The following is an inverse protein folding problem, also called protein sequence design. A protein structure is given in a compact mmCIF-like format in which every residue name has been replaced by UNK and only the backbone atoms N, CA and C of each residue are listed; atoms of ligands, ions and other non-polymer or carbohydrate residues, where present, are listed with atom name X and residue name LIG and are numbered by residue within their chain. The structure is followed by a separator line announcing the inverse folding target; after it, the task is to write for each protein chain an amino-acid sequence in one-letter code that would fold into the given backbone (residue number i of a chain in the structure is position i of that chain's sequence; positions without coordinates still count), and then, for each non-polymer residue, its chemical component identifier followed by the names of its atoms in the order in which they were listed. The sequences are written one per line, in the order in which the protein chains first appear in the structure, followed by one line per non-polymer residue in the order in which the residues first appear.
data_IF_454831795753
#
_entry.id   IF_454831795753
#
_cell.length_a   1.000
_cell.length_b   1.000
_cell.length_c   1.000
_cell.angle_alpha   90.00
_cell.angle_beta   90.00
_cell.angle_gamma   90.00
#
_symmetry.space_group_name_H-M   'P 1'
#
loop_
_entity.id
_entity.type
_entity.pdbx_description
1 polymer ?
#
# COMPACT_ATOMS: atom_id res chain seq x y z
N UNK A 1 13.98 33.11 -17.15
CA UNK A 1 15.03 31.90 -17.65
C UNK A 1 14.48 30.62 -17.62
N UNK A 2 13.87 29.97 -18.67
CA UNK A 2 13.82 28.86 -18.31
C UNK A 2 13.50 27.51 -17.30
N UNK A 3 11.90 27.84 -17.15
CA UNK A 3 10.86 27.09 -16.46
C UNK A 3 11.01 25.70 -17.42
N UNK A 4 11.28 25.01 -16.49
CA UNK A 4 11.12 23.45 -16.70
C UNK A 4 9.50 22.98 -16.09
N UNK A 5 8.98 23.63 -16.84
CA UNK A 5 7.37 23.01 -16.39
C UNK A 5 7.27 21.74 -16.57
N UNK A 6 7.55 20.98 -15.35
CA UNK A 6 7.14 19.41 -14.80
C UNK A 6 5.75 19.15 -14.70
N UNK A 7 5.22 18.60 -16.22
CA UNK A 7 4.13 18.66 -16.19
C UNK A 7 3.46 16.85 -15.38
N UNK A 8 3.12 16.88 -14.40
CA UNK A 8 2.05 15.49 -14.63
C UNK A 8 0.81 15.35 -15.45
N UNK A 9 1.35 14.64 -16.25
CA UNK A 9 0.45 14.14 -17.13
C UNK A 9 -0.40 12.63 -17.03
N UNK A 10 -1.29 13.10 -16.14
CA UNK A 10 -2.32 11.81 -15.93
C UNK A 10 -2.71 10.84 -16.71
N UNK A 11 -1.83 9.66 -16.60
CA UNK A 11 -1.87 8.61 -17.52
C UNK A 11 -2.96 8.31 -17.61
N UNK A 12 -3.85 7.99 -18.98
CA UNK A 12 -4.93 7.43 -20.01
C UNK A 12 -4.73 5.93 -19.86
N UNK A 13 -6.30 5.77 -19.06
CA UNK A 13 -6.28 3.93 -19.50
C UNK A 13 -6.61 3.48 -20.82
N UNK A 14 -6.21 2.68 -21.19
CA UNK A 14 -5.98 1.97 -23.04
C UNK A 14 -7.58 1.71 -22.80
N UNK A 15 -8.41 1.23 -22.29
CA UNK A 15 -9.66 1.14 -22.12
C UNK A 15 -10.41 2.16 -22.74
N UNK A 16 -9.87 3.23 -22.50
CA UNK A 16 -10.48 4.39 -22.81
C UNK A 16 -10.20 4.92 -24.70
N UNK A 17 -9.44 4.27 -25.30
CA UNK A 17 -8.90 4.14 -26.69
C UNK A 17 -10.34 3.10 -27.40
N UNK A 18 -10.66 4.14 -28.68
CA UNK A 18 -11.23 3.00 -29.57
C UNK A 18 -10.26 1.78 -30.36
N UNK A 19 -9.46 0.71 -29.11
CA UNK A 19 -9.16 -0.19 -29.95
C UNK A 19 -9.89 -1.19 -30.32
N UNK A 20 -9.34 -2.40 -31.06
CA UNK A 20 -10.40 -3.90 -31.39
C UNK A 20 -10.10 -4.95 -30.11
N UNK A 21 -11.56 -4.84 -29.98
CA UNK A 21 -11.30 -6.23 -28.64
C UNK A 21 -10.00 -7.29 -28.54
N UNK A 22 -9.58 -8.22 -29.68
CA UNK A 22 -8.26 -8.38 -29.75
C UNK A 22 -6.93 -7.84 -29.59
N UNK A 23 -7.07 -6.67 -30.43
CA UNK A 23 -5.88 -5.94 -29.48
C UNK A 23 -5.46 -5.53 -28.66
N UNK A 24 -6.64 -5.10 -27.62
CA UNK A 24 -6.60 -4.58 -26.14
C UNK A 24 -6.59 -5.62 -25.43
N UNK A 25 -7.13 -6.84 -25.33
CA UNK A 25 -6.65 -7.90 -24.92
C UNK A 25 -5.24 -8.58 -24.96
N UNK A 26 -4.66 -8.30 -25.91
CA UNK A 26 -3.10 -8.28 -26.41
C UNK A 26 -2.14 -8.03 -25.66
N UNK A 27 -2.92 -6.80 -25.73
CA UNK A 27 -1.95 -5.43 -25.05
C UNK A 27 -1.68 -5.60 -23.48
N UNK A 28 -3.34 -5.47 -22.88
CA UNK A 28 -3.04 -5.89 -21.51
C UNK A 28 -2.28 -7.11 -21.12
N UNK A 29 -2.58 -8.06 -21.70
CA UNK A 29 -2.20 -9.01 -21.46
C UNK A 29 -0.43 -9.20 -21.93
N UNK A 30 -0.09 -8.32 -22.45
CA UNK A 30 1.49 -7.86 -22.40
C UNK A 30 1.60 -6.82 -21.75
N UNK A 31 0.97 -6.54 -20.83
CA UNK A 31 1.49 -5.42 -19.73
C UNK A 31 1.29 -3.92 -19.80
N UNK A 32 0.77 -3.74 -21.30
CA UNK A 32 0.43 -2.39 -21.56
C UNK A 32 -0.86 -2.05 -20.65
N UNK A 33 -1.08 -0.84 -20.09
CA UNK A 33 -2.41 0.17 -19.41
C UNK A 33 -2.07 0.77 -19.88
N UNK A 34 -1.53 1.44 -20.35
CA UNK A 34 -1.60 3.33 -20.10
C UNK A 34 -1.21 3.89 -21.63
N UNK A 35 -1.84 4.87 -21.92
CA UNK A 35 -1.56 5.46 -23.32
C UNK A 35 0.12 5.76 -23.52
N UNK A 36 0.69 6.08 -22.84
CA UNK A 36 1.93 7.03 -22.32
C UNK A 36 3.18 5.95 -22.54
N UNK A 37 2.59 4.65 -21.89
CA UNK A 37 3.13 3.27 -21.70
C UNK A 37 3.57 3.07 -23.62
N UNK A 38 3.25 3.35 -24.79
CA UNK A 38 3.04 3.09 -25.98
C UNK A 38 3.60 3.92 -26.79
N UNK A 39 3.02 5.92 -26.31
CA UNK A 39 3.62 6.70 -27.22
C UNK A 39 4.83 6.37 -27.74
N UNK A 40 6.08 6.57 -26.92
CA UNK A 40 7.53 5.78 -27.34
C UNK A 40 7.88 4.69 -28.08
N UNK A 41 6.78 3.86 -28.19
CA UNK A 41 7.33 2.26 -28.35
C UNK A 41 7.47 2.28 -29.90
N UNK A 42 8.10 1.98 -30.64
CA UNK A 42 8.69 1.68 -32.06
C UNK A 42 7.20 0.31 -32.40
N UNK A 43 6.62 0.32 -33.98
CA UNK A 43 5.27 -0.56 -34.74
C UNK A 43 5.89 -1.76 -34.30
N UNK A 44 7.72 -1.85 -34.96
CA UNK A 44 8.17 -3.09 -34.78
C UNK A 44 8.69 -4.10 -33.80
N UNK A 45 8.85 -3.22 -32.67
CA UNK A 45 8.67 -3.49 -31.25
C UNK A 45 7.41 -4.16 -30.66
N UNK A 46 6.40 -3.33 -30.54
CA UNK A 46 4.83 -3.50 -29.97
C UNK A 46 4.26 -4.86 -30.96
N UNK A 47 4.80 -4.77 -32.06
CA UNK A 47 4.24 -5.87 -32.87
C UNK A 47 4.95 -7.40 -32.49
N UNK A 48 6.41 -7.54 -32.08
CA UNK A 48 6.81 -8.41 -31.64
C UNK A 48 6.55 -8.77 -30.15
N UNK A 49 6.10 -7.67 -29.41
CA UNK A 49 6.20 -7.98 -27.78
C UNK A 49 4.45 -8.49 -27.58
N UNK A 50 3.67 -7.75 -28.62
CA UNK A 50 2.20 -8.17 -27.99
C UNK A 50 1.96 -9.32 -29.08
N UNK A 51 2.62 -9.56 -30.35
CA UNK A 51 2.10 -10.57 -30.76
C UNK A 51 0.63 -10.42 -31.73
N UNK A 52 1.02 -9.35 -32.28
CA UNK A 52 0.08 -8.85 -33.78
C UNK A 52 1.06 -8.27 -34.48
N UNK A 53 0.50 -8.17 -36.15
CA UNK A 53 0.71 -7.64 -36.91
C UNK A 53 1.62 -6.31 -36.88
N UNK A 54 2.48 -6.42 -37.95
CA UNK A 54 2.92 -5.02 -37.75
C UNK A 54 1.85 -3.64 -38.36
N UNK A 55 1.05 -4.23 -39.32
CA UNK A 55 0.30 -3.40 -39.37
C UNK A 55 -0.56 -2.84 -38.03
N UNK A 56 -1.46 -3.96 -37.36
CA UNK A 56 -1.82 -3.58 -36.39
C UNK A 56 -1.21 -3.15 -35.13
N UNK A 57 0.17 -3.14 -35.05
CA UNK A 57 0.96 -2.13 -34.25
C UNK A 57 0.71 -0.79 -34.52
N UNK A 58 0.90 -0.70 -35.69
CA UNK A 58 1.24 0.70 -36.59
C UNK A 58 -0.31 1.32 -36.13
N UNK A 59 -1.42 0.40 -36.23
CA UNK A 59 -2.74 1.53 -36.71
C UNK A 59 -3.27 1.57 -34.75
N UNK A 60 -2.65 0.86 -34.06
CA UNK A 60 -3.13 1.31 -32.48
C UNK A 60 -2.29 2.57 -31.92
N UNK A 61 -1.03 2.39 -32.45
CA UNK A 61 0.13 3.30 -32.20
C UNK A 61 -0.53 5.10 -32.63
N UNK A 62 -1.15 4.72 -33.95
CA UNK A 62 -1.69 6.19 -34.50
C UNK A 62 -3.18 6.20 -33.75
N UNK A 63 -3.88 5.62 -33.41
CA UNK A 63 -5.55 5.66 -32.51
C UNK A 63 -4.61 6.40 -31.45
N UNK A 64 -4.23 5.94 -30.84
CA UNK A 64 -2.85 6.34 -29.60
C UNK A 64 -2.27 8.02 -29.35
N UNK A 65 -1.43 7.69 -30.75
CA UNK A 65 -1.30 9.26 -30.70
C UNK A 65 -2.08 10.14 -31.00
N UNK A 66 -3.17 10.19 -32.21
CA UNK A 66 -3.73 11.28 -32.32
C UNK A 66 -5.10 11.24 -31.03
N UNK A 67 -5.62 10.44 -30.59
CA UNK A 67 -6.27 10.57 -29.28
C UNK A 67 -5.34 11.53 -28.11
N UNK A 68 -4.20 11.08 -27.87
CA UNK A 68 -3.65 11.88 -26.90
C UNK A 68 -2.75 13.30 -27.28
N UNK A 69 -2.86 12.96 -28.50
CA UNK A 69 -2.63 14.74 -29.37
C UNK A 69 -4.28 15.36 -29.27
N UNK A 70 -5.32 14.98 -29.57
CA UNK A 70 -6.68 15.76 -29.72
C UNK A 70 -7.66 16.45 -29.01
N UNK A 71 -7.40 15.56 -27.65
CA UNK A 71 -8.14 15.60 -26.42
C UNK A 71 -7.55 17.32 -25.76
N UNK A 72 -7.43 18.68 -26.30
CA UNK A 72 -8.10 19.93 -25.44
C UNK A 72 -9.99 19.05 -25.10
N UNK A 73 -10.51 18.96 -24.28
CA UNK A 73 -11.62 18.16 -24.17
C UNK A 73 -12.85 18.94 -24.49
N UNK A 74 -13.92 18.28 -25.35
CA UNK A 74 -15.39 18.94 -24.83
C UNK A 74 -16.30 17.29 -25.19
N UNK A 75 -17.04 17.40 -24.11
CA UNK A 75 -18.29 16.73 -23.88
C UNK A 75 -17.95 14.86 -23.23
N UNK A 76 -19.05 14.79 -22.85
CA UNK A 76 -19.95 14.80 -21.46
C UNK A 76 -20.29 13.74 -21.37
N UNK A 77 -20.43 13.22 -19.72
CA UNK A 77 -20.72 12.22 -19.16
C UNK A 77 -19.99 11.99 -17.84
N UNK A 78 -20.84 12.60 -16.38
CA UNK A 78 -20.89 12.08 -15.39
C UNK A 78 -19.46 11.92 -14.66
N UNK A 79 -18.37 12.79 -14.65
CA UNK A 79 -16.78 12.81 -13.89
C UNK A 79 -17.40 14.02 -13.45
N UNK A 80 -17.04 13.41 -11.63
CA UNK A 80 -16.70 14.56 -10.53
C UNK A 80 -15.34 15.04 -10.60
N UNK A 81 -14.82 14.50 -11.57
CA UNK A 81 -12.84 14.61 -11.59
C UNK A 81 -12.05 15.22 -12.53
N UNK A 82 -12.61 16.44 -12.54
CA UNK A 82 -11.62 17.48 -12.79
C UNK A 82 -11.88 19.15 -12.22
N UNK A 83 -13.04 18.99 -10.95
CA UNK A 83 -13.20 20.09 -10.13
C UNK A 83 -12.19 21.29 -9.06
N UNK A 84 -11.40 21.85 -10.25
CA UNK A 84 -10.55 22.94 -9.49
C UNK A 84 -10.40 22.88 -7.96
N UNK A 85 -9.70 22.88 -7.34
CA UNK A 85 -10.07 23.16 -5.82
C UNK A 85 -8.91 24.46 -5.15
N UNK A 86 -9.36 25.26 -4.51
CA UNK A 86 -8.04 25.54 -3.83
C UNK A 86 -7.21 25.19 -2.74
N UNK A 87 -5.88 25.41 -2.58
CA UNK A 87 -5.29 24.46 -1.32
C UNK A 87 -5.47 24.44 -0.09
N UNK A 88 -6.53 25.95 -0.02
CA UNK A 88 -7.27 25.65 1.33
C UNK A 88 -8.26 25.05 1.21
N UNK A 89 -9.33 24.91 0.25
CA UNK A 89 -9.87 23.54 -0.13
C UNK A 89 -9.58 22.10 0.58
N UNK A 90 -8.37 21.94 -0.37
CA UNK A 90 -7.96 20.81 -0.47
C UNK A 90 -7.58 20.07 1.71
N UNK A 91 -6.94 21.22 2.25
CA UNK A 91 -6.26 21.37 3.45
C UNK A 91 -7.84 20.50 4.46
N UNK A 92 -9.06 22.03 4.08
CA UNK A 92 -10.24 21.46 5.12
C UNK A 92 -10.43 19.88 4.61
N UNK A 93 -9.89 19.55 3.23
CA UNK A 93 -10.30 17.79 2.88
C UNK A 93 -9.26 17.20 3.87
N UNK A 94 -8.14 17.86 3.73
CA UNK A 94 -7.22 16.56 4.74
C UNK A 94 -7.52 16.77 6.11
N UNK A 95 -8.01 17.69 6.77
CA UNK A 95 -8.45 17.89 8.00
C UNK A 95 -9.69 16.59 8.34
N UNK A 96 -10.69 16.58 7.53
CA UNK A 96 -11.90 15.46 7.64
C UNK A 96 -11.41 14.10 7.50
N UNK A 97 -9.96 13.85 6.79
CA UNK A 97 -9.45 12.93 6.60
C UNK A 97 -9.54 11.50 7.36
N UNK A 98 -10.49 10.32 7.28
CA UNK A 98 -10.21 9.23 8.74
C UNK A 98 -8.96 9.03 8.34
N UNK A 99 -8.27 7.91 9.31
CA UNK A 99 -7.56 7.12 9.76
C UNK A 99 -8.05 6.31 10.43
N UNK A 100 -7.45 4.76 10.39
CA UNK A 100 -7.10 3.60 10.95
C UNK A 100 -6.63 3.40 11.76
N UNK A 101 -6.74 3.73 13.35
CA UNK A 101 -5.68 3.44 14.70
C UNK A 101 -5.61 1.73 14.50
N UNK A 102 -4.14 2.24 15.00
CA UNK A 102 -3.59 0.14 15.65
C UNK A 102 -3.67 0.29 17.11
N UNK A 103 -4.25 0.50 18.27
CA UNK A 103 -4.09 0.07 19.85
C UNK A 103 -3.12 0.44 20.16
N UNK A 104 -2.08 0.90 19.21
CA UNK A 104 -0.50 1.32 19.61
C UNK A 104 -0.36 2.66 19.35
N UNK A 105 -0.30 3.83 20.99
CA UNK A 105 -0.49 4.99 20.55
C UNK A 105 0.92 5.62 20.23
N UNK A 106 1.82 5.14 20.71
CA UNK A 106 3.11 5.43 20.23
C UNK A 106 3.16 5.13 18.61
N UNK A 107 2.86 4.08 17.99
CA UNK A 107 2.47 4.14 16.30
C UNK A 107 1.48 4.86 15.64
N UNK A 108 0.50 5.18 16.01
CA UNK A 108 -0.59 6.28 16.09
C UNK A 108 -0.11 7.76 15.99
N UNK A 109 0.64 7.82 17.07
CA UNK A 109 1.51 9.47 16.80
C UNK A 109 2.81 9.12 15.51
N UNK A 110 3.37 8.36 15.31
CA UNK A 110 4.36 8.77 14.60
C UNK A 110 3.77 8.47 13.37
N UNK A 111 2.23 7.94 13.27
CA UNK A 111 1.71 8.06 11.64
C UNK A 111 0.83 9.13 12.15
N UNK A 112 0.57 10.08 12.62
CA UNK A 112 -0.27 11.20 12.51
C UNK A 112 -1.72 11.27 13.09
N UNK A 113 -2.16 10.11 13.95
CA UNK A 113 -3.31 9.57 14.12
C UNK A 113 -3.78 8.21 14.07
N UNK A 114 -3.13 7.72 12.95
CA UNK A 114 -3.01 6.26 12.68
C UNK A 114 -2.78 6.19 11.31
N UNK A 115 -3.21 4.80 10.58
CA UNK A 115 -3.36 4.84 9.13
C UNK A 115 -3.93 5.70 8.30
N UNK A 116 -3.47 6.50 7.84
CA UNK A 116 -4.34 7.35 7.07
C UNK A 116 -5.18 6.48 5.77
N UNK A 117 -6.39 7.24 5.43
CA UNK A 117 -6.87 6.50 4.75
C UNK A 117 -6.82 7.58 3.17
N UNK A 118 -7.00 6.70 1.94
CA UNK A 118 -6.53 7.34 0.55
C UNK A 118 -4.92 7.23 0.44
N UNK A 119 -4.21 6.56 1.00
CA UNK A 119 -2.89 6.56 0.81
C UNK A 119 -2.24 5.43 1.16
N UNK A 120 -0.92 4.72 0.31
CA UNK A 120 -0.46 3.65 0.17
C UNK A 120 0.58 3.67 2.00
N UNK A 121 0.31 2.49 2.68
CA UNK A 121 1.55 2.62 3.42
C UNK A 121 2.39 0.72 3.38
N UNK A 122 3.36 1.37 3.46
CA UNK A 122 4.40 -0.46 3.11
C UNK A 122 4.48 -0.39 4.48
N UNK A 123 4.57 -1.77 5.09
CA UNK A 123 5.40 -2.29 6.49
C UNK A 123 6.24 -3.63 6.07
N UNK A 124 7.78 -3.10 6.09
CA UNK A 124 8.44 -3.69 5.97
C UNK A 124 9.10 -4.36 6.63
N UNK A 125 10.05 -5.65 6.87
CA UNK A 125 10.55 -5.88 7.96
C UNK A 125 11.09 -7.88 7.50
N UNK A 126 11.87 -8.05 8.51
CA UNK A 126 12.10 -9.51 8.45
C UNK A 126 11.34 -10.55 9.02
N UNK A 127 11.27 -11.56 8.78
CA UNK A 127 10.41 -12.39 9.27
C UNK A 127 10.13 -12.52 10.96
N UNK A 128 9.01 -12.81 11.37
CA UNK A 128 8.16 -13.00 12.71
C UNK A 128 8.38 -11.71 13.74
N UNK A 129 8.74 -10.62 13.02
CA UNK A 129 8.86 -8.84 13.16
C UNK A 129 7.15 -8.46 13.86
N UNK A 130 6.38 -8.95 13.24
CA UNK A 130 4.76 -8.67 13.22
C UNK A 130 3.73 -8.31 11.99
N UNK A 131 4.82 -8.26 11.37
CA UNK A 131 3.79 -7.21 9.88
C UNK A 131 2.27 -7.94 9.78
N UNK A 132 1.96 -9.14 9.35
CA UNK A 132 0.93 -10.40 9.10
C UNK A 132 -0.05 -9.75 10.41
N UNK A 133 0.49 -9.39 12.08
CA UNK A 133 -0.30 -9.23 12.79
C UNK A 133 -0.87 -8.23 13.13
N UNK A 134 -0.19 -7.13 12.39
CA UNK A 134 -0.94 -5.15 12.58
C UNK A 134 -1.87 -5.50 11.64
N UNK A 135 -1.49 -5.97 10.16
CA UNK A 135 -2.75 -6.23 9.02
C UNK A 135 -3.79 -7.00 9.40
N UNK A 136 -3.67 -8.09 10.32
CA UNK A 136 -5.46 -8.71 10.43
C UNK A 136 -5.50 -7.67 11.70
N UNK A 137 -4.81 -7.30 12.76
CA UNK A 137 -5.71 -6.02 13.69
C UNK A 137 -6.56 -5.17 12.81
N UNK A 138 -5.88 -4.38 11.70
CA UNK A 138 -6.25 -3.39 11.07
C UNK A 138 -7.64 -3.70 10.28
N UNK A 139 -7.57 -4.97 10.08
CA UNK A 139 -8.57 -5.59 9.08
C UNK A 139 -9.82 -5.53 10.40
N UNK A 140 -10.10 -5.72 11.81
CA UNK A 140 -10.80 -5.67 12.84
C UNK A 140 -11.38 -3.89 12.75
N UNK A 141 -10.00 -3.27 13.34
CA UNK A 141 -9.63 -2.01 13.79
C UNK A 141 -10.50 -1.01 12.39
N UNK A 142 -10.56 -1.44 11.25
CA UNK A 142 -11.04 -0.40 10.12
C UNK A 142 -12.65 -0.19 10.66
N UNK A 143 -13.06 -1.41 11.07
CA UNK A 143 -14.77 -1.61 11.54
C UNK A 143 -15.08 -0.73 12.75
N UNK A 144 -14.45 0.13 13.21
CA UNK A 144 -14.59 0.44 15.13
C UNK A 144 -15.89 1.55 14.33
N UNK A 145 -16.82 1.70 15.02
CA UNK A 145 -17.79 2.57 14.21
C UNK A 145 -17.35 4.10 14.58
N UNK A 146 -17.90 5.21 14.03
CA UNK A 146 -17.51 6.34 14.19
C UNK A 146 -17.64 7.21 15.50
N UNK A 147 -18.59 7.21 16.23
CA UNK A 147 -18.95 7.50 17.52
C UNK A 147 -17.71 7.01 18.74
N UNK A 148 -16.65 5.95 18.30
CA UNK A 148 -15.73 5.27 19.02
C UNK A 148 -14.43 6.20 18.06
N UNK A 149 -14.77 6.69 17.08
CA UNK A 149 -13.85 7.63 16.55
C UNK A 149 -12.79 7.29 15.29
N UNK A 150 -13.57 5.43 15.04
CA UNK A 150 -13.06 4.81 14.17
C UNK A 150 -13.46 5.28 12.57
N UNK A 151 -13.99 3.99 11.47
CA UNK A 151 -14.21 4.58 10.20
C UNK A 151 -15.66 3.91 9.80
N UNK A 152 -15.83 2.96 10.67
CA UNK A 152 -16.96 2.48 10.02
C UNK A 152 -17.03 1.55 8.95
N UNK A 153 -16.01 0.72 9.00
CA UNK A 153 -15.54 0.01 7.68
C UNK A 153 -15.43 -0.95 7.31
N UNK A 154 -15.29 -1.97 6.39
CA UNK A 154 -14.65 -3.02 6.09
C UNK A 154 -13.70 -3.79 5.27
N UNK A 155 -13.14 -4.54 5.47
CA UNK A 155 -11.49 -5.14 5.25
C UNK A 155 -11.80 -6.11 3.61
N UNK A 156 -10.88 -5.31 2.78
CA UNK A 156 -10.21 -6.73 1.91
C UNK A 156 -8.84 -7.12 2.43
N UNK A 157 -8.12 -8.63 2.58
CA UNK A 157 -7.85 -9.00 2.76
C UNK A 157 -7.02 -10.16 1.84
N UNK A 158 -5.75 -9.81 1.07
CA UNK A 158 -4.87 -10.54 0.03
C UNK A 158 -3.99 -11.09 -0.02
N UNK A 159 -4.16 -12.26 0.50
CA UNK A 159 -2.98 -13.27 1.48
C UNK A 159 -1.75 -13.75 -0.08
N UNK A 160 -0.91 -13.56 0.23
CA UNK A 160 0.34 -14.67 -0.69
C UNK A 160 0.91 -15.60 -0.22
N UNK A 161 0.92 -15.55 1.27
CA UNK A 161 1.86 -16.39 1.34
C UNK A 161 0.99 -17.15 2.70
N UNK A 162 -0.58 -17.02 3.21
CA UNK A 162 -1.31 -18.23 3.79
C UNK A 162 -1.19 -18.21 5.08
N UNK A 163 -0.76 -16.69 5.43
CA UNK A 163 -0.04 -16.79 6.80
C UNK A 163 -1.61 -16.01 7.62
N UNK A 164 -2.75 -15.93 6.54
CA UNK A 164 -3.89 -15.18 7.70
C UNK A 164 -4.88 -16.39 8.51
N UNK A 165 -4.50 -16.00 9.77
CA UNK A 165 -5.22 -17.10 10.75
C UNK A 165 -6.52 -16.81 11.34
N UNK A 166 -7.39 -17.46 11.42
CA UNK A 166 -8.83 -16.77 11.57
C UNK A 166 -8.93 -16.74 12.92
N UNK A 167 -8.61 -17.85 14.07
CA UNK A 167 -8.42 -17.73 15.51
C UNK A 167 -7.80 -16.85 15.73
N UNK A 168 -6.78 -16.17 14.99
CA UNK A 168 -5.81 -14.82 15.52
C UNK A 168 -6.85 -13.90 15.31
N UNK A 169 -7.51 -13.51 14.58
CA UNK A 169 -8.57 -12.37 14.08
C UNK A 169 -9.56 -12.52 14.79
N UNK A 170 -10.24 -13.82 15.94
CA UNK A 170 -10.80 -13.97 16.54
C UNK A 170 -10.32 -13.32 17.94
N UNK A 171 -9.47 -13.46 18.42
CA UNK A 171 -8.70 -13.00 19.28
C UNK A 171 -8.90 -11.59 19.33
N UNK A 172 -8.30 -10.74 18.40
CA UNK A 172 -8.58 -9.48 17.90
C UNK A 172 -9.45 -8.73 17.73
N UNK A 173 -10.44 -8.97 17.35
CA UNK A 173 -12.00 -9.09 17.90
C UNK A 173 -12.42 -8.86 18.61
N UNK A 174 -12.67 -10.63 19.45
CA UNK A 174 -12.97 -9.72 20.73
C UNK A 174 -12.28 -9.05 21.79
N UNK A 175 -10.91 -8.62 21.46
CA UNK A 175 -10.44 -7.73 22.34
C UNK A 175 -10.64 -6.29 21.80
N UNK A 176 -10.89 -6.35 20.72
CA UNK A 176 -11.78 -4.98 20.21
C UNK A 176 -13.43 -4.29 21.01
N UNK A 177 -13.85 -5.59 20.75
CA UNK A 177 -15.34 -5.98 21.43
C UNK A 177 -15.02 -5.25 22.48
N UNK A 178 -14.30 -5.86 23.94
CA UNK A 178 -14.15 -5.35 24.89
C UNK A 178 -13.75 -3.95 25.57
N UNK A 179 -12.58 -3.70 24.30
CA UNK A 179 -12.36 -2.31 24.79
C UNK A 179 -13.14 -1.38 24.59
N UNK A 180 -13.87 -1.42 23.10
CA UNK A 180 -15.46 -0.51 23.00
C UNK A 180 -16.50 -0.43 24.14
N UNK A 181 -16.43 -1.78 24.67
CA UNK A 181 -17.19 -1.85 25.60
C UNK A 181 -16.98 -1.17 26.62
N UNK A 182 -15.72 -1.13 27.50
CA UNK A 182 -15.49 -0.14 28.69
C UNK A 182 -15.35 1.05 28.60
N UNK A 183 -15.25 1.43 27.03
CA UNK A 183 -15.24 3.39 26.47
C UNK A 183 -16.84 3.24 26.95
N UNK A 184 -17.62 2.47 26.30
CA UNK A 184 -19.17 2.73 26.48
C UNK A 184 -19.84 2.77 27.40
N UNK A 185 -19.20 2.11 28.44
CA UNK A 185 -20.01 1.78 30.13
C UNK A 185 -18.99 3.61 30.92
N UNK A 186 -18.40 3.91 30.43
CA UNK A 186 -17.73 5.33 30.95
C UNK A 186 -18.21 6.16 30.46
N UNK A 187 -18.45 6.60 29.24
CA UNK A 187 -19.41 7.88 28.64
C UNK A 187 -20.79 7.67 28.59
N UNK A 188 -21.18 6.78 29.01
CA UNK A 188 -23.27 7.11 28.99
C UNK A 188 -23.76 7.00 28.59
N UNK A 189 -23.22 6.81 27.20
CA UNK A 189 -23.97 7.59 25.60
C UNK A 189 -25.26 6.69 24.90
N UNK A 190 -26.02 6.56 24.75
CA UNK A 190 -27.16 5.87 23.66
C UNK A 190 -26.57 5.82 22.69
N UNK A 191 -25.83 6.34 21.86
CA UNK A 191 -25.57 6.38 20.85
C UNK A 191 -24.05 5.11 20.59
N UNK A 192 -23.02 5.27 21.89
CA UNK A 192 -22.41 4.08 21.72
C UNK A 192 -22.82 2.86 22.88
N UNK A 193 -24.13 2.62 23.32
CA UNK A 193 -24.45 1.36 23.19
C UNK A 193 -25.22 0.95 22.02
N UNK A 194 -25.87 1.59 21.13
CA UNK A 194 -26.42 1.52 19.92
C UNK A 194 -25.52 0.55 19.11
N UNK A 195 -24.70 1.08 18.64
CA UNK A 195 -22.85 0.97 18.13
C UNK A 195 -22.90 -0.57 18.53
N UNK A 196 -23.35 -0.63 19.70
CA UNK A 196 -22.53 -2.03 20.21
C UNK A 196 -23.10 -2.95 20.43
N UNK A 197 -24.44 -2.76 19.73
CA UNK A 197 -26.03 -4.15 19.48
C UNK A 197 -24.70 -4.93 18.26
N UNK A 198 -24.94 -4.36 17.32
CA UNK A 198 -24.64 -4.54 15.54
C UNK A 198 -23.11 -5.09 15.74
N UNK A 199 -22.00 -4.44 16.94
CA UNK A 199 -20.22 -4.64 16.91
C UNK A 199 -20.24 -6.00 17.21
N UNK A 200 -20.93 -7.06 16.32
CA UNK A 200 -20.83 -8.66 17.70
C UNK A 200 -19.24 -9.60 16.52
N UNK A 201 -18.85 -10.46 17.08
CA UNK A 201 -18.07 -11.30 16.32
C UNK A 201 -18.16 -11.91 15.11
N UNK A 202 -19.03 -12.06 14.85
CA UNK A 202 -19.84 -12.83 13.99
C UNK A 202 -19.86 -11.60 12.53
N UNK A 203 -20.52 -10.25 12.89
CA UNK A 203 -20.25 -9.50 11.94
C UNK A 203 -19.52 -8.93 11.55
N UNK A 204 -18.07 -8.92 12.58
CA UNK A 204 -16.64 -8.35 12.53
C UNK A 204 -16.04 -9.10 11.53
N UNK A 205 -16.34 -10.63 11.78
CA UNK A 205 -15.86 -11.36 10.82
C UNK A 205 -16.26 -11.70 9.25
N UNK A 206 -17.58 -11.64 9.10
CA UNK A 206 -18.42 -11.74 8.58
C UNK A 206 -17.85 -10.01 7.31
N UNK A 207 -17.46 -9.22 7.54
CA UNK A 207 -16.72 -7.96 6.91
C UNK A 207 -15.47 -8.05 6.60
N UNK A 208 -14.88 -9.06 6.36
CA UNK A 208 -13.40 -9.42 6.26
C UNK A 208 -13.67 -10.57 5.28
N UNK A 209 -13.29 -9.95 3.76
CA UNK A 209 -13.64 -10.25 2.34
C UNK A 209 -11.92 -11.14 2.12
N UNK A 210 -11.85 -12.08 2.40
CA UNK A 210 -10.27 -12.88 2.23
C UNK A 210 -10.40 -13.56 0.37
N UNK A 211 -8.85 -13.31 0.30
CA UNK A 211 -8.61 -13.64 -1.21
C UNK A 211 -7.17 -14.25 -1.21
N UNK A 212 -6.98 -15.54 -1.31
CA UNK A 212 -5.78 -15.95 -1.35
C UNK A 212 -5.19 -16.18 -2.87
N UNK A 213 -4.13 -15.54 -2.96
CA UNK A 213 -3.69 -15.51 -4.39
C UNK A 213 -2.04 -16.35 -4.09
N UNK A 214 -1.87 -17.13 -5.24
CA UNK A 214 -0.41 -18.07 -5.07
C UNK A 214 0.73 -17.75 -5.73
N UNK A 215 0.59 -16.60 -6.70
CA UNK A 215 1.36 -16.47 -8.31
C UNK A 215 1.01 -14.88 -8.10
N UNK A 216 1.90 -14.34 -9.00
CA UNK A 216 1.98 -13.16 -10.13
C UNK A 216 0.88 -12.85 -10.01
N UNK A 217 0.26 -13.79 -11.32
CA UNK A 217 -0.83 -13.30 -12.15
C UNK A 217 -2.35 -13.43 -11.51
N UNK A 218 -2.19 -14.40 -9.98
CA UNK A 218 -3.54 -14.73 -9.89
C UNK A 218 -3.47 -13.31 -8.70
N UNK A 219 -2.45 -12.62 -8.33
CA UNK A 219 -2.38 -11.36 -7.37
C UNK A 219 -2.70 -10.17 -8.62
N UNK A 220 -1.69 -10.06 -9.53
CA UNK A 220 -2.80 -9.27 -10.54
C UNK A 220 -4.55 -9.03 -10.95
N UNK A 221 -4.63 -10.11 -11.49
CA UNK A 221 -6.30 -10.62 -11.99
C UNK A 221 -7.08 -9.84 -10.51
N UNK A 222 -6.48 -10.77 -9.28
CA UNK A 222 -7.67 -9.65 -8.29
C UNK A 222 -7.16 -8.24 -7.84
N UNK A 223 -6.18 -7.59 -8.37
CA UNK A 223 -5.63 -6.57 -8.32
C UNK A 223 -6.62 -5.71 -9.47
N UNK A 224 -6.74 -5.73 -10.10
CA UNK A 224 -7.43 -5.47 -11.54
C UNK A 224 -8.84 -5.80 -11.45
N UNK A 225 -9.59 -6.46 -10.30
CA UNK A 225 -10.77 -6.81 -10.49
C UNK A 225 -11.26 -5.90 -9.45
N UNK A 226 -10.11 -5.68 -8.28
CA UNK A 226 -11.02 -5.08 -7.27
C UNK A 226 -11.95 -4.27 -7.34
N UNK A 227 -11.49 -2.92 -8.50
CA UNK A 227 -12.39 -1.81 -8.57
C UNK A 227 -13.77 -2.29 -8.89
N UNK A 228 -14.06 -3.07 -9.76
CA UNK A 228 -15.88 -3.94 -9.70
C UNK A 228 -16.15 -4.34 -8.71
N UNK A 229 -15.63 -5.16 -7.79
CA UNK A 229 -15.71 -5.77 -6.45
C UNK A 229 -16.06 -4.34 -5.73
N UNK A 230 -15.19 -3.56 -4.88
CA UNK A 230 -15.52 -2.52 -4.29
C UNK A 230 -16.30 -1.79 -4.65
N UNK A 231 -17.17 -1.44 -6.38
CA UNK A 231 -18.46 -0.59 -6.49
C UNK A 231 -19.74 -2.00 -5.98
N UNK A 232 -19.81 -2.83 -5.60
CA UNK A 232 -20.78 -3.56 -4.93
C UNK A 232 -20.35 -3.45 -3.27
N UNK A 233 -19.16 -3.71 -3.26
CA UNK A 233 -18.79 -3.42 -1.77
C UNK A 233 -18.71 -2.10 -0.99
N UNK A 234 -19.35 -0.83 -1.21
CA UNK A 234 -18.75 0.79 -1.19
C UNK A 234 -18.47 0.81 0.67
N UNK A 235 -18.58 0.15 1.30
CA UNK A 235 -18.40 0.46 2.50
C UNK A 235 -16.58 -0.15 2.94
N UNK A 236 -16.17 -0.71 1.81
CA UNK A 236 -14.80 -0.92 1.82
C UNK A 236 -14.15 0.36 2.40
N UNK A 237 -13.17 0.20 3.80
CA UNK A 237 -12.10 1.53 3.93
C UNK A 237 -10.56 1.12 4.02
N UNK A 238 -10.85 -0.51 3.62
CA UNK A 238 -9.08 -1.22 3.90
C UNK A 238 -8.99 -2.37 2.87
N UNK A 239 -7.95 -2.33 2.36
CA UNK A 239 -7.58 -3.26 1.11
C UNK A 239 -5.93 -3.80 1.95
N UNK A 240 -5.60 -4.97 1.87
CA UNK A 240 -4.43 -5.40 2.45
C UNK A 240 -3.69 -6.12 1.53
N UNK A 241 -2.54 -6.30 0.93
CA UNK A 241 -1.57 -7.59 0.39
C UNK A 241 -0.19 -7.26 1.32
N UNK A 242 -0.83 -8.86 1.81
CA UNK A 242 0.07 -9.48 3.01
C UNK A 242 1.07 -9.99 1.59
N UNK A 243 2.29 -9.72 1.50
CA UNK A 243 3.27 -10.18 1.16
C UNK A 243 3.51 -9.78 -0.62
N UNK A 244 3.84 -8.42 -0.59
CA UNK A 244 3.57 -8.10 -2.08
C UNK A 244 4.74 -8.61 -2.87
N UNK A 245 6.39 -8.89 -2.06
CA UNK A 245 7.00 -9.45 -2.39
C UNK A 245 7.04 -10.78 -3.32
N UNK A 246 6.30 -11.68 -2.13
CA UNK A 246 6.61 -12.81 -2.37
C UNK A 246 6.40 -13.37 -3.55
N UNK A 247 5.15 -13.32 -4.42
CA UNK A 247 4.72 -14.00 -6.05
C UNK A 247 5.73 -13.30 -7.11
N UNK A 248 6.27 -12.81 -6.70
CA UNK A 248 7.67 -12.09 -7.71
C UNK A 248 8.79 -12.86 -7.79
N UNK A 249 8.79 -13.79 -7.06
CA UNK A 249 10.40 -14.69 -6.39
C UNK A 249 10.70 -15.62 -7.80
N UNK A 250 9.54 -16.10 -7.98
CA UNK A 250 10.28 -17.49 -8.99
C UNK A 250 9.48 -17.82 -10.13
N UNK A 251 8.86 -16.75 -11.18
CA UNK A 251 8.24 -17.17 -12.64
C UNK A 251 8.69 -15.93 -12.90
N UNK A 252 10.08 -14.89 -12.58
CA UNK A 252 9.84 -14.02 -13.79
C UNK A 252 11.26 -13.36 -14.01
N UNK A 253 12.21 -14.09 -14.72
CA UNK A 253 13.37 -14.22 -15.54
C UNK A 253 13.59 -12.43 -15.58
N UNK A 254 12.30 -11.94 -16.85
CA UNK A 254 12.54 -11.05 -17.49
C UNK A 254 12.15 -9.98 -16.06
N UNK A 255 13.35 -9.00 -16.13
CA UNK A 255 13.49 -7.91 -15.01
C UNK A 255 12.46 -6.71 -15.44
N UNK A 256 12.74 -6.45 -16.51
CA UNK A 256 11.88 -5.22 -17.27
C UNK A 256 10.42 -5.83 -17.25
N UNK A 257 9.88 -7.09 -17.39
CA UNK A 257 8.50 -7.12 -17.65
C UNK A 257 8.20 -7.05 -15.85
N UNK A 258 9.02 -7.66 -14.93
CA UNK A 258 8.64 -7.49 -13.53
C UNK A 258 8.52 -5.88 -13.27
N UNK A 259 9.14 -5.09 -13.67
CA UNK A 259 9.68 -3.92 -13.36
C UNK A 259 8.26 -2.81 -13.53
N UNK A 260 7.47 -3.56 -14.72
CA UNK A 260 6.55 -3.43 -15.36
C UNK A 260 5.45 -3.37 -14.50
N UNK A 261 4.85 -4.71 -14.56
CA UNK A 261 3.94 -5.64 -13.65
C UNK A 261 3.83 -4.77 -12.46
N UNK A 262 4.93 -4.55 -11.65
CA UNK A 262 5.29 -4.17 -10.32
C UNK A 262 4.52 -2.37 -10.44
N UNK A 263 5.05 -1.74 -11.18
CA UNK A 263 4.30 -0.43 -11.70
C UNK A 263 3.13 -0.15 -11.67
N UNK A 264 2.54 -1.08 -12.91
CA UNK A 264 1.25 -0.81 -12.55
C UNK A 264 0.24 -1.45 -11.47
N UNK A 265 0.86 -2.50 -10.87
CA UNK A 265 0.48 -2.81 -9.28
C UNK A 265 -0.14 -1.79 -8.64
N UNK A 266 1.25 -0.88 -8.39
CA UNK A 266 1.58 0.50 -7.32
C UNK A 266 0.47 1.46 -8.16
N UNK A 267 0.08 1.40 -9.38
CA UNK A 267 -0.37 2.54 -9.61
C UNK A 267 -2.29 2.84 -9.61
N UNK A 268 -2.09 0.79 -9.65
CA UNK A 268 -3.91 0.61 -9.59
C UNK A 268 -4.08 0.61 -7.97
N UNK A 269 -2.81 0.43 -6.89
CA UNK A 269 -3.48 0.13 -5.59
C UNK A 269 -3.54 2.10 -5.05
N UNK A 270 -2.64 3.04 -5.88
CA UNK A 270 -2.88 4.10 -5.56
C UNK A 270 -3.87 4.98 -6.15
N UNK A 271 -4.06 4.34 -7.68
CA UNK A 271 -5.85 4.66 -8.09
C UNK A 271 -7.46 4.29 -6.96
N UNK A 272 -6.91 3.17 -6.29
CA UNK A 272 -7.97 2.59 -5.51
C UNK A 272 -7.61 3.37 -3.83
N UNK A 273 -6.87 3.86 -3.48
CA UNK A 273 -7.04 4.54 -2.07
C UNK A 273 -8.01 5.73 -2.58
N UNK A 274 -7.57 6.46 -3.77
CA UNK A 274 -8.06 7.67 -4.14
C UNK A 274 -9.64 7.71 -3.85
N UNK A 275 -9.80 6.86 -5.60
CA UNK A 275 -11.32 6.69 -5.75
C UNK A 275 -12.49 6.06 -5.26
N UNK A 276 -11.97 5.67 -4.24
CA UNK A 276 -12.85 4.33 -3.23
C UNK A 276 -12.53 5.18 -1.53
N UNK A 277 -11.77 6.33 -1.18
CA UNK A 277 -11.41 6.82 -0.51
C UNK A 277 -11.23 5.71 0.79
N UNK A 278 -9.97 4.28 0.55
CA UNK A 278 -9.43 3.70 1.50
C UNK A 278 -8.35 3.60 1.81
N UNK A 279 -7.63 3.02 2.60
CA UNK A 279 -5.81 3.09 3.01
C UNK A 279 -6.01 1.62 2.39
N UNK A 280 -4.77 1.69 1.89
CA UNK A 280 -3.74 0.24 1.25
C UNK A 280 -2.97 0.03 2.36
N UNK A 281 -2.48 -0.95 2.65
CA UNK A 281 -1.66 -1.91 3.55
C UNK A 281 -1.11 -3.09 2.13
N UNK A 282 0.16 -2.66 2.55
CA UNK A 282 1.18 -3.49 1.24
C UNK A 282 2.66 -4.03 2.61
N UNK A 283 2.28 -5.47 3.23
CA UNK A 283 3.56 -6.08 3.45
C UNK A 283 4.67 -6.42 2.94
N UNK A 284 5.45 -6.31 2.96
CA UNK A 284 7.15 -6.94 2.16
C UNK A 284 8.16 -6.70 2.84
N UNK A 285 8.66 -7.81 2.56
CA UNK A 285 9.79 -8.48 3.34
C UNK A 285 11.62 -7.69 2.94
N UNK A 286 12.53 -8.05 3.82
CA UNK A 286 13.58 -7.44 3.50
C UNK A 286 14.56 -8.32 2.53
N UNK A 287 15.44 -7.58 1.99
CA UNK A 287 16.36 -8.28 0.92
C UNK A 287 17.40 -8.03 1.73
N UNK A 288 19.04 -8.42 1.26
CA UNK A 288 20.38 -8.06 1.12
C UNK A 288 20.41 -7.58 0.09
N UNK A 289 21.49 -5.87 -0.30
CA UNK A 289 21.86 -5.20 -1.52
C UNK A 289 23.28 -5.03 -0.96
N UNK A 290 23.93 -6.04 -1.61
CA UNK A 290 25.37 -5.72 -1.32
C UNK A 290 26.10 -4.68 -2.44
N UNK A 291 26.95 -3.59 -1.72
CA UNK A 291 27.23 -2.55 -2.58
C UNK A 291 29.11 -2.79 -1.92
N UNK A 292 30.01 -2.83 -2.80
CA UNK A 292 31.09 -2.06 -3.15
C UNK A 292 31.71 -2.44 -1.35
N UNK A 293 31.38 -3.65 -0.70
CA UNK A 293 31.42 -4.48 0.59
C UNK A 293 30.95 -3.80 2.05
N UNK A 294 29.72 -3.41 1.40
CA UNK A 294 28.34 -3.30 2.44
C UNK A 294 27.27 -3.96 1.79
N UNK A 295 27.06 -4.85 2.78
CA UNK A 295 25.19 -6.05 3.27
C UNK A 295 24.79 -4.85 3.52
N UNK A 296 23.66 -4.54 2.87
CA UNK A 296 22.56 -3.67 3.72
C UNK A 296 21.80 -4.47 3.58
N UNK A 297 20.70 -4.21 4.96
CA UNK A 297 19.36 -4.49 4.49
C UNK A 297 18.25 -3.60 3.70
N UNK A 298 17.84 -3.58 3.04
CA UNK A 298 16.86 -3.18 2.34
C UNK A 298 15.09 -3.50 2.26
N UNK A 299 14.43 -2.89 1.78
CA UNK A 299 13.09 -3.65 1.43
C UNK A 299 13.22 -4.49 0.00
N UNK A 300 12.22 -5.95 -0.20
CA UNK A 300 12.51 -6.12 -1.56
C UNK A 300 11.68 -5.21 -2.83
N UNK A 301 11.69 -5.83 -3.94
CA UNK A 301 11.57 -5.19 -5.11
C UNK A 301 11.80 -3.99 -5.77
N UNK A 302 13.00 -3.39 -5.35
CA UNK A 302 14.09 -2.51 -5.41
C UNK A 302 13.57 -1.28 -5.66
N UNK A 303 14.77 -0.16 -6.09
CA UNK A 303 14.41 1.45 -6.02
C UNK A 303 13.21 2.02 -6.84
N UNK A 304 12.16 1.19 -7.81
CA UNK A 304 11.25 1.50 -8.89
C UNK A 304 10.32 1.64 -7.62
N UNK A 305 9.91 0.20 -7.12
CA UNK A 305 9.11 0.24 -5.97
C UNK A 305 9.38 1.16 -5.03
N UNK A 306 9.83 1.41 -4.72
CA UNK A 306 10.10 2.88 -3.54
C UNK A 306 9.49 3.73 -3.36
N UNK A 307 8.52 4.01 -5.33
CA UNK A 307 7.93 5.34 -5.44
C UNK A 307 6.46 4.90 -4.99
N UNK A 308 6.15 3.29 -4.87
CA UNK A 308 4.71 2.88 -4.80
C UNK A 308 3.66 3.36 -3.32
N UNK A 309 4.43 3.39 -2.52
CA UNK A 309 4.28 3.87 -0.68
C UNK A 309 4.89 5.14 -0.86
N UNK A 310 3.14 5.37 -0.14
CA UNK A 310 3.08 7.27 0.24
C UNK A 310 4.11 6.84 1.66
N UNK A 311 3.79 6.23 2.61
CA UNK A 311 4.32 6.01 4.01
C UNK A 311 5.02 4.69 3.81
N UNK A 312 6.20 4.68 4.53
CA UNK A 312 6.90 3.29 4.66
C UNK A 312 7.56 3.28 6.07
N UNK A 313 7.00 2.01 6.78
CA UNK A 313 7.14 1.40 8.41
C UNK A 313 8.33 0.38 8.14
N UNK A 314 9.21 0.28 8.78
CA UNK A 314 10.47 -0.88 9.09
C UNK A 314 9.90 -1.57 10.15
N UNK A 315 9.72 -2.58 10.10
CA UNK A 315 9.65 -3.41 11.86
C UNK A 315 10.82 -4.48 11.76
N UNK A 316 11.71 -4.11 12.93
CA UNK A 316 12.79 -4.62 13.13
C UNK A 316 12.67 -5.19 14.91
N UNK A 317 13.92 -5.65 15.15
CA UNK A 317 14.03 -6.16 16.69
C UNK A 317 15.48 -5.45 17.07
N UNK A 318 15.19 -4.99 18.33
CA UNK A 318 16.80 -4.39 18.80
C UNK A 318 16.63 -5.39 20.06
N UNK A 319 17.53 -6.12 19.95
CA UNK A 319 17.83 -7.35 21.07
C UNK A 319 16.51 -7.89 21.52
N UNK A 320 15.60 -7.74 22.47
CA UNK A 320 14.18 -8.48 22.51
C UNK A 320 12.96 -7.62 22.17
N UNK A 321 13.01 -6.44 21.75
CA UNK A 321 11.75 -5.55 21.76
C UNK A 321 11.68 -5.41 20.45
N UNK A 322 10.48 -5.02 20.26
CA UNK A 322 9.95 -4.80 18.19
C UNK A 322 10.04 -3.59 18.79
N UNK A 323 10.48 -2.87 17.26
CA UNK A 323 10.33 -1.24 16.98
C UNK A 323 10.03 -1.20 15.96
N UNK A 324 9.01 -0.08 15.62
CA UNK A 324 8.65 0.00 14.11
C UNK A 324 9.37 1.80 13.88
N UNK A 325 10.00 1.87 12.85
CA UNK A 325 10.93 2.87 12.27
C UNK A 325 9.93 3.86 11.14
N UNK A 326 9.27 4.97 11.26
CA UNK A 326 8.68 5.66 10.17
C UNK A 326 9.75 5.88 8.98
N UNK A 327 10.27 5.26 8.22
CA UNK A 327 11.26 5.56 7.46
C UNK A 327 10.90 6.47 6.00
N UNK A 328 9.55 6.40 6.00
CA UNK A 328 9.38 7.33 4.70
C UNK A 328 7.67 8.17 5.07
N UNK A 329 7.39 9.03 5.01
CA UNK A 329 6.20 9.94 4.96
C UNK A 329 5.94 11.29 4.21
N UNK A 330 5.62 11.74 3.75
CA UNK A 330 5.07 13.21 3.08
C UNK A 330 5.17 14.65 4.39
N UNK A 331 4.51 14.34 5.36
CA UNK A 331 4.07 15.08 6.58
C UNK A 331 4.89 14.57 7.70
N UNK A 332 5.37 13.14 8.12
CA UNK A 332 5.88 12.90 9.68
C UNK A 332 7.43 12.70 9.24
N UNK A 333 8.62 13.20 10.56
CA UNK A 333 9.14 12.75 10.85
C UNK A 333 9.77 11.47 10.85
N UNK A 334 10.87 11.01 10.48
CA UNK A 334 11.41 9.51 10.89
C UNK A 334 11.33 9.88 12.47
N UNK A 335 10.63 8.82 12.62
CA UNK A 335 10.93 8.50 14.29
C UNK A 335 10.54 6.73 14.51
N UNK A 336 11.50 6.45 15.53
CA UNK A 336 11.17 4.81 15.65
C UNK A 336 10.56 4.85 17.39
N UNK A 337 9.77 3.78 17.27
CA UNK A 337 8.96 3.49 18.31
C UNK A 337 8.61 2.11 18.92
N UNK A 338 8.59 2.20 20.13
CA UNK A 338 8.77 0.38 20.63
C UNK A 338 7.09 0.31 20.66
N UNK A 339 6.71 -1.48 20.38
CA UNK A 339 5.34 -1.98 20.68
C UNK A 339 5.97 -3.32 20.83
N UNK A 340 5.08 -4.03 21.21
CA UNK A 340 4.35 -5.57 21.45
C UNK A 340 3.63 -6.20 20.95
N UNK A 341 3.72 -7.47 20.92
CA UNK A 341 2.33 -8.35 20.26
C UNK A 341 2.12 -9.07 21.18
N UNK A 342 0.41 -8.64 21.65
CA UNK A 342 -0.41 -9.35 22.99
C UNK A 342 -1.36 -10.28 22.79
N UNK A 343 -1.87 -11.00 23.29
CA UNK A 343 -3.15 -11.66 22.79
C UNK A 343 -4.21 -11.04 22.51
N UNK A 344 -4.38 -9.92 23.13
CA UNK A 344 -5.36 -8.61 22.97
C UNK A 344 -5.22 -8.15 21.12
N UNK A 345 -3.34 -7.93 20.80
CA UNK A 345 -3.22 -7.33 19.69
C UNK A 345 -1.77 -6.43 20.10
N UNK A 346 -1.40 -6.10 18.70
CA UNK A 346 -0.39 -4.85 18.82
C UNK A 346 -0.70 -4.02 20.06
N UNK A 347 0.03 -3.34 21.01
CA UNK A 347 0.16 -2.49 21.68
C UNK A 347 0.96 -2.05 22.49
N UNK A 348 1.08 -0.83 22.97
CA UNK A 348 2.24 0.12 23.72
C UNK A 348 3.06 -0.95 24.50
N UNK A 349 4.46 -0.68 24.22
CA UNK A 349 5.27 -1.04 25.35
C UNK A 349 5.40 -0.33 26.64
N UNK A 350 5.12 -0.69 27.84
CA UNK A 350 4.87 -0.26 29.17
C UNK A 350 6.90 0.12 29.23
N UNK A 351 7.01 1.84 28.59
CA UNK A 351 8.32 2.05 28.90
C UNK A 351 8.63 2.43 30.42
N UNK A 352 8.71 1.54 31.15
CA UNK A 352 9.94 2.06 32.62
C UNK A 352 10.75 2.97 32.42
N UNK A 353 10.84 4.04 32.64
CA UNK A 353 11.18 5.43 32.08
C UNK A 353 12.70 5.21 32.08
N UNK A 354 13.56 4.74 31.13
CA UNK A 354 14.58 4.84 30.53
C UNK A 354 14.91 4.45 29.39
N UNK A 355 16.00 5.37 28.89
CA UNK A 355 16.56 5.70 27.60
C UNK A 355 15.42 6.28 26.43
N UNK A 356 15.14 7.37 26.34
CA UNK A 356 15.44 8.62 25.24
C UNK A 356 16.43 8.07 24.37
N UNK A 357 16.36 7.24 23.48
CA UNK A 357 17.47 7.23 22.42
C UNK A 357 18.12 8.07 21.87
N UNK A 358 18.44 9.70 21.92
CA UNK A 358 18.54 10.13 21.17
C UNK A 358 19.87 10.06 20.38
N UNK A 359 19.25 9.30 18.72
CA UNK A 359 20.14 8.87 17.84
C UNK A 359 21.04 10.22 17.08
N UNK A 360 21.81 10.95 17.99
CA UNK A 360 22.81 11.63 17.39
C UNK A 360 23.98 11.13 17.26
N UNK A 361 24.65 10.65 15.71
CA UNK A 361 26.05 10.68 15.32
C UNK A 361 26.47 9.18 15.61
N UNK A 362 26.65 8.63 14.62
CA UNK A 362 27.87 7.87 14.30
C UNK A 362 27.74 7.01 12.76
N UNK A 363 28.35 7.68 11.64
CA UNK A 363 28.58 6.89 10.49
C UNK A 363 29.67 6.46 11.04
N UNK A 364 29.70 5.39 11.73
CA UNK A 364 31.24 4.62 12.01
C UNK A 364 31.68 4.02 10.69
N UNK A 365 32.46 4.67 9.85
CA UNK A 365 33.45 4.12 9.11
C UNK A 365 34.22 3.28 9.74
N UNK A 366 33.88 1.79 9.28
CA UNK A 366 34.95 0.26 9.94
C UNK A 366 36.06 0.74 8.81
N UNK A 367 37.32 1.66 8.84
CA UNK A 367 38.37 1.63 8.27
C UNK A 367 39.28 0.64 9.05
N UNK A 368 39.50 -0.48 7.90
CA UNK A 368 40.51 -1.34 8.32
C UNK A 368 41.12 -1.04 8.70
N UNK A 369 42.18 -1.47 9.61
CA UNK A 369 43.26 -1.29 10.02
C UNK A 369 44.34 -2.28 9.05
N UNK A 370 45.52 -1.67 8.27
CA UNK A 370 46.09 -2.61 7.49
C UNK A 370 47.31 -2.34 8.73
N UNK A 371 47.72 -4.19 8.78
CA UNK A 371 48.74 -4.59 9.68
C UNK A 371 50.17 -4.15 8.29
N UNK A 372 51.25 -3.79 9.19
CA UNK A 372 52.58 -3.45 8.38
C UNK A 372 53.04 -4.76 8.84
N UNK A 373 53.42 -5.48 7.97
CA UNK A 373 55.19 -6.80 8.00
C UNK A 373 54.33 -7.49 6.59
N UNK A 374 55.34 -7.18 5.28
CA UNK A 374 55.66 -8.62 4.99
C UNK A 374 56.85 -7.38 3.61
N UNK A 375 58.00 -6.84 4.32
CA UNK A 375 59.50 -6.77 3.59
C UNK A 375 59.79 -7.95 3.75
N UNK A 376 60.43 -9.18 2.78
CA UNK A 376 61.38 -9.41 2.43
C UNK A 376 61.49 -10.25 1.29
#
# INVERSE_FOLDING_TARGET
MRGKTFRFEMQRDLVSFPLSPAVRVKLVSAGFQTAEELLEVKPSELSKEVGISKAEALETLQIIRRECLTNKPRYAGTSESHKKCTALELLEQEHTQGFIITFCSALDDILGGGVPLMKTTEICGAPGVGKTQLCMQLAVDVQIPECFGGVAGEAVFIDTEGSFMVDRVVDLATACIQHLQLIAEKHKGEEHRKALEDFTLDNILSHIYYFRCRDYTELLAQVYLLPDFLSEHSKVRLVIVDGIAFPFRHDLDDLSLRTRLLNGLAQQMISLANNHRLAVILTNQMTTKIDRNQALLVPALGESWGHAATIRLIFHWDRKQRLATLYKSPSQKECTVLFQIKPQGFRDTVVTSACSLQTEGSLSTRKRSRDPEEEL
#
